data_IF_457563004709
#
_entry.id   IF_457563004709
#
_cell.length_a   1.000
_cell.length_b   1.000
_cell.length_c   1.000
_cell.angle_alpha   90.00
_cell.angle_beta   90.00
_cell.angle_gamma   90.00
#
_symmetry.space_group_name_H-M   'P 1'
#
loop_
_entity.id
_entity.type
_entity.pdbx_description
1 polymer ?
#
# COMPACT_ATOMS: atom_id res chain seq x y z
N UNK A 1 -5.26 -2.31 -4.72
CA UNK A 1 -4.18 -1.55 -4.00
C UNK A 1 -3.08 -1.96 -4.19
N UNK A 2 -1.67 -1.46 -3.88
CA UNK A 2 -0.38 -1.40 -3.14
C UNK A 2 -0.30 -1.44 -1.58
N UNK A 3 0.31 -2.39 -1.24
CA UNK A 3 0.55 -1.59 0.61
C UNK A 3 1.85 -2.14 0.95
N UNK A 4 2.20 -1.55 1.20
CA UNK A 4 3.48 -1.64 2.32
C UNK A 4 4.17 -2.82 3.15
N UNK A 5 2.99 -2.65 4.01
CA UNK A 5 2.98 -3.60 5.30
C UNK A 5 1.21 -4.28 5.12
N UNK A 6 0.97 -5.18 5.12
CA UNK A 6 -0.27 -6.15 5.22
C UNK A 6 -1.05 -6.07 6.41
N UNK A 7 -1.06 -4.87 6.68
CA UNK A 7 -1.94 -4.73 8.20
C UNK A 7 -3.32 -4.12 8.26
N UNK A 8 -3.72 -4.42 6.55
CA UNK A 8 -5.14 -4.01 6.00
C UNK A 8 -5.59 -5.45 5.68
N UNK A 9 -5.41 -6.42 6.03
CA UNK A 9 -5.85 -7.89 5.63
C UNK A 9 -8.00 -7.73 5.60
N UNK A 10 -7.85 -7.41 6.88
CA UNK A 10 -9.12 -7.18 7.20
C UNK A 10 -10.05 -6.67 6.65
N UNK A 11 -9.60 -5.00 6.70
CA UNK A 11 -10.44 -4.30 6.11
C UNK A 11 -10.57 -4.16 4.54
N UNK A 12 -9.58 -4.97 4.00
CA UNK A 12 -9.89 -5.00 2.34
C UNK A 12 -10.72 -6.49 2.36
N UNK A 13 -10.85 -7.42 3.25
CA UNK A 13 -11.52 -8.80 3.13
C UNK A 13 -13.10 -8.41 2.94
N UNK A 14 -13.13 -7.43 4.44
CA UNK A 14 -14.87 -6.92 4.63
C UNK A 14 -15.09 -6.08 3.22
N UNK A 15 -14.71 -5.05 2.54
CA UNK A 15 -15.52 -4.41 1.30
C UNK A 15 -14.58 -4.91 0.33
N UNK A 16 -14.16 -5.95 0.02
CA UNK A 16 -13.78 -7.13 -1.37
C UNK A 16 -12.82 -6.45 -2.11
N UNK A 17 -11.77 -5.58 -1.11
CA UNK A 17 -10.33 -4.83 -1.99
C UNK A 17 -9.67 -6.00 -1.96
N UNK A 18 -8.63 -5.94 -2.95
CA UNK A 18 -7.41 -6.72 -3.52
C UNK A 18 -6.30 -6.54 -3.15
N UNK A 19 -5.52 -6.53 -2.57
CA UNK A 19 -4.22 -5.86 -1.93
C UNK A 19 -2.69 -6.96 -2.65
N UNK A 20 -2.18 -6.04 -2.85
CA UNK A 20 -0.81 -6.61 -3.42
C UNK A 20 0.21 -5.73 -2.42
N UNK A 21 0.90 -6.87 -1.49
CA UNK A 21 1.81 -6.66 -0.05
C UNK A 21 3.14 -6.19 -1.01
N UNK A 22 3.77 -5.43 -0.46
CA UNK A 22 4.99 -5.63 -0.35
C UNK A 22 6.11 -6.38 0.38
N UNK A 23 5.69 -6.02 1.63
CA UNK A 23 6.38 -7.00 2.43
C UNK A 23 5.84 -8.29 2.64
N UNK A 24 6.75 -9.30 2.86
CA UNK A 24 6.07 -10.77 3.58
C UNK A 24 7.04 -10.96 4.88
N UNK A 25 5.76 -11.04 5.87
CA UNK A 25 6.35 -11.72 7.04
C UNK A 25 7.51 -10.41 8.00
N UNK A 26 7.58 -9.24 7.55
CA UNK A 26 7.96 -8.17 8.16
C UNK A 26 9.70 -7.78 7.53
N UNK A 27 9.77 -8.81 6.04
CA UNK A 27 11.12 -9.07 5.66
C UNK A 27 10.67 -7.91 4.36
N UNK A 28 11.87 -6.88 4.37
CA UNK A 28 11.81 -6.17 2.80
C UNK A 28 11.90 -7.11 1.71
N UNK A 29 11.38 -6.96 0.65
CA UNK A 29 11.27 -7.65 -0.79
C UNK A 29 12.63 -7.68 -1.38
N UNK A 30 13.25 -8.84 -1.73
CA UNK A 30 14.55 -9.23 -2.57
C UNK A 30 14.01 -7.89 -3.88
N UNK A 31 15.12 -8.02 -4.45
CA UNK A 31 15.58 -7.17 -5.74
C UNK A 31 14.53 -7.68 -6.96
N UNK A 32 14.57 -9.54 -6.43
CA UNK A 32 13.42 -9.97 -7.55
C UNK A 32 12.09 -9.87 -7.39
N UNK A 33 11.66 -10.07 -5.94
CA UNK A 33 10.00 -9.68 -5.54
C UNK A 33 9.84 -7.98 -6.07
N UNK A 34 10.84 -6.96 -5.71
CA UNK A 34 10.65 -5.81 -6.19
C UNK A 34 10.11 -5.48 -7.14
N UNK A 35 11.06 -6.04 -8.28
CA UNK A 35 10.77 -6.18 -10.00
C UNK A 35 9.51 -6.87 -10.25
N UNK A 36 9.38 -8.10 -9.80
CA UNK A 36 7.58 -8.55 -9.75
C UNK A 36 6.83 -7.89 -9.67
N UNK A 37 6.67 -6.84 -8.43
CA UNK A 37 5.84 -6.08 -7.77
C UNK A 37 5.72 -4.68 -9.02
N UNK A 38 6.59 -4.26 -9.55
CA UNK A 38 6.78 -3.23 -10.23
C UNK A 38 5.74 -3.32 -11.58
N UNK A 39 6.25 -4.86 -12.03
CA UNK A 39 5.79 -5.09 -12.89
C UNK A 39 4.35 -5.56 -12.76
N UNK A 40 3.90 -6.02 -12.04
CA UNK A 40 2.33 -5.93 -11.60
C UNK A 40 1.71 -4.78 -11.60
N UNK A 41 2.27 -3.87 -10.89
CA UNK A 41 1.84 -2.60 -10.69
C UNK A 41 1.64 -2.13 -12.01
N UNK A 42 2.35 -2.04 -12.95
CA UNK A 42 2.17 -1.30 -14.39
C UNK A 42 1.45 -2.14 -14.95
N UNK A 43 0.95 -3.74 -15.24
CA UNK A 43 0.28 -4.60 -15.78
C UNK A 43 -1.43 -4.21 -15.19
N UNK A 44 -1.42 -3.88 -13.89
CA UNK A 44 -2.30 -3.58 -13.37
C UNK A 44 -3.10 -1.56 -13.33
N UNK A 45 -1.90 -0.99 -13.96
CA UNK A 45 -2.17 0.17 -13.82
C UNK A 45 -2.34 0.60 -11.91
N UNK A 46 -1.46 0.38 -11.82
CA UNK A 46 -1.51 0.66 -10.25
C UNK A 46 -0.53 1.69 -9.90
N UNK A 47 -0.89 3.14 -9.37
CA UNK A 47 -0.32 4.08 -9.16
C UNK A 47 -0.14 4.58 -7.76
N UNK A 48 -0.80 4.04 -7.14
CA UNK A 48 -0.94 4.47 -5.36
C UNK A 48 -0.03 3.42 -4.24
N UNK A 49 1.08 3.45 -3.67
CA UNK A 49 1.17 2.83 -2.68
C UNK A 49 0.60 3.42 -1.35
N UNK A 50 0.40 2.22 -0.55
CA UNK A 50 0.06 2.49 0.67
C UNK A 50 1.08 1.99 1.70
N UNK A 51 1.58 3.28 2.30
CA UNK A 51 2.97 2.71 3.77
C UNK A 51 2.18 3.44 4.70
N UNK A 52 2.65 2.90 5.40
CA UNK A 52 2.84 3.13 7.27
C UNK A 52 3.52 4.55 7.25
N UNK A 53 3.11 5.76 8.56
CA UNK A 53 4.19 6.29 8.67
C UNK A 53 5.21 6.35 9.93
N UNK A 54 4.88 5.10 10.38
CA UNK A 54 5.84 4.62 11.66
C UNK A 54 6.93 3.79 11.01
N UNK A 55 7.03 3.18 9.83
CA UNK A 55 8.01 2.74 9.13
C UNK A 55 8.95 3.42 8.24
N UNK A 56 9.99 3.03 7.71
CA UNK A 56 10.77 3.81 6.80
C UNK A 56 9.80 4.06 5.47
N UNK A 57 10.10 5.02 4.90
CA UNK A 57 8.70 4.76 3.55
C UNK A 57 10.02 4.95 1.91
N UNK A 58 11.26 4.57 2.17
CA UNK A 58 12.12 4.92 1.49
C UNK A 58 12.00 3.86 0.31
N UNK A 59 11.74 2.11 0.47
CA UNK A 59 11.79 1.63 -0.33
C UNK A 59 10.07 1.81 -1.30
N UNK A 60 9.09 2.18 -0.42
CA UNK A 60 7.80 2.57 -0.92
C UNK A 60 7.75 3.79 -1.90
N UNK A 61 8.76 4.60 -2.02
CA UNK A 61 9.29 6.06 -2.47
C UNK A 61 9.64 5.29 -3.93
N UNK A 62 11.02 4.77 -3.78
CA UNK A 62 11.17 4.01 -4.70
C UNK A 62 10.42 3.10 -5.69
N UNK A 63 10.31 2.26 -5.31
CA UNK A 63 8.76 2.01 -5.80
C UNK A 63 7.68 2.80 -6.67
N UNK A 64 7.27 3.44 -6.37
CA UNK A 64 6.54 4.48 -6.69
C UNK A 64 6.65 5.68 -7.79
N UNK A 65 7.87 5.76 -7.67
CA UNK A 65 8.65 6.42 -9.26
C UNK A 65 9.25 5.09 -10.13
N UNK A 66 9.11 4.18 -9.62
CA UNK A 66 9.07 3.28 -10.73
C UNK A 66 8.25 2.81 -11.91
N UNK A 67 6.79 3.32 -11.24
CA UNK A 67 5.50 3.05 -11.53
C UNK A 67 4.83 4.09 -12.16
N UNK A 68 5.94 5.73 -11.84
CA UNK A 68 4.81 6.60 -12.27
C UNK A 68 3.87 7.27 -11.07
N UNK A 69 3.87 6.90 -9.80
CA UNK A 69 2.87 6.77 -9.17
C UNK A 69 3.26 7.84 -8.09
N UNK A 70 2.46 7.59 -7.05
CA UNK A 70 2.73 8.26 -5.81
C UNK A 70 2.67 7.16 -4.33
N UNK A 71 3.21 7.78 -3.27
CA UNK A 71 2.91 7.05 -1.21
C UNK A 71 2.12 7.95 -0.91
N UNK A 72 1.27 6.64 -0.47
CA UNK A 72 0.10 7.50 0.32
C UNK A 72 0.18 6.71 1.88
N UNK A 73 0.47 7.97 2.90
CA UNK A 73 0.72 7.06 4.03
C UNK A 73 -0.62 7.32 4.91
N UNK A 74 -1.00 5.95 5.34
CA UNK A 74 -2.28 5.40 5.92
C UNK A 74 -1.78 4.79 7.33
N UNK A 75 -1.77 4.90 8.48
CA UNK A 75 -1.45 4.51 9.54
C UNK A 75 -2.25 3.76 10.51
N UNK A 76 -2.24 2.50 10.63
CA UNK A 76 -3.09 1.76 11.24
C UNK A 76 -3.33 1.54 13.03
N UNK A 77 -2.13 3.08 13.20
CA UNK A 77 -1.93 3.29 14.79
C UNK A 77 -2.53 4.74 14.92
N UNK A 78 -3.08 5.19 14.12
CA UNK A 78 -4.18 6.43 14.82
C UNK A 78 -4.81 6.70 15.78
N UNK A 79 -4.63 7.32 16.61
CA UNK A 79 -5.61 7.75 18.13
C UNK A 79 -7.09 7.68 17.54
N UNK A 80 -7.24 8.33 16.88
CA UNK A 80 -8.99 8.05 16.64
C UNK A 80 -9.17 7.48 15.70
N UNK A 81 -9.48 6.02 16.18
CA UNK A 81 -10.11 4.92 15.43
C UNK A 81 -11.15 5.01 14.34
N UNK A 82 -12.35 5.74 14.68
CA UNK A 82 -13.27 5.99 13.89
C UNK A 82 -13.17 7.01 12.39
N UNK A 83 -12.49 8.22 12.90
CA UNK A 83 -11.86 8.95 11.70
C UNK A 83 -10.85 8.41 10.91
N UNK A 84 -9.86 7.54 11.53
CA UNK A 84 -9.11 7.32 10.74
C UNK A 84 -9.38 6.18 9.98
N UNK A 85 -10.53 5.13 10.12
CA UNK A 85 -10.80 4.50 9.36
C UNK A 85 -11.52 4.90 7.87
N UNK A 86 -12.40 6.16 8.34
CA UNK A 86 -12.63 6.55 7.09
C UNK A 86 -11.75 7.81 6.42
N UNK A 87 -10.77 8.07 6.92
CA UNK A 87 -10.17 8.50 6.03
C UNK A 87 -9.09 7.44 5.28
N UNK A 88 -8.69 6.70 6.03
CA UNK A 88 -8.29 5.10 5.21
C UNK A 88 -9.01 4.66 3.93
N UNK A 89 -10.25 4.45 4.21
CA UNK A 89 -11.78 4.09 3.01
C UNK A 89 -11.32 5.28 1.88
N UNK A 90 -11.65 6.74 2.46
CA UNK A 90 -11.43 7.64 1.29
C UNK A 90 -10.17 7.59 0.24
N UNK A 91 -9.11 6.87 0.85
CA UNK A 91 -7.60 7.15 0.27
C UNK A 91 -7.77 5.76 -0.54
N UNK A 92 -8.30 4.47 -0.30
CA UNK A 92 -8.17 3.65 -0.97
C UNK A 92 -9.94 3.59 -2.06
N UNK A 93 -10.75 4.19 -1.72
CA UNK A 93 -11.51 4.44 -2.58
C UNK A 93 -11.12 5.24 -4.12
N UNK A 94 -10.00 6.37 -3.49
CA UNK A 94 -9.56 7.38 -4.22
C UNK A 94 -8.45 6.75 -5.26
N UNK A 95 -7.99 5.81 -4.82
CA UNK A 95 -6.65 4.81 -5.49
C UNK A 95 -7.51 4.24 -6.48
N UNK A 96 -8.52 3.92 -5.90
CA UNK A 96 -9.71 3.14 -7.65
C UNK A 96 -10.58 3.15 -8.59
N UNK A 97 -10.56 4.63 -8.27
CA UNK A 97 -10.96 5.58 -9.37
C UNK A 97 -9.94 5.68 -10.49
#
# INVERSE_FOLDING_TARGET
IIVFHPTWAYFAKDYGIEQIPIEEGGKEPTAEGMRNLINQAKEYNLKVIFASPEFSTQSAKAIANEIDGEVVLVSPLEKNYVENIRKVARAFAGAME
#
